data_IF_978422448814
#
_entry.id   IF_978422448814
#
_cell.length_a   1.000
_cell.length_b   1.000
_cell.length_c   1.000
_cell.angle_alpha   90.00
_cell.angle_beta   90.00
_cell.angle_gamma   90.00
#
_symmetry.space_group_name_H-M   'P 1'
#
loop_
_entity.id
_entity.type
_entity.pdbx_description
1 polymer ?
#
# COMPACT_ATOMS: atom_id res chain seq x y z
N UNK A 1 2.22 -3.22 34.37
CA UNK A 1 1.73 -2.06 33.52
C UNK A 1 2.73 -1.81 31.90
N UNK A 2 3.39 -1.33 32.21
CA UNK A 2 4.39 -0.44 30.96
C UNK A 2 4.24 -1.26 29.51
N UNK A 3 5.07 -2.65 29.73
CA UNK A 3 4.74 -4.07 28.63
C UNK A 3 3.33 -4.29 28.23
N UNK A 4 2.62 -4.13 29.20
CA UNK A 4 0.98 -4.61 28.51
C UNK A 4 0.31 -3.30 28.09
N UNK A 5 0.85 -1.81 28.12
CA UNK A 5 0.69 -0.91 27.73
C UNK A 5 1.36 -0.50 25.71
N UNK A 6 2.78 -1.16 25.87
CA UNK A 6 3.37 -1.25 24.68
C UNK A 6 2.63 -2.22 23.90
N UNK A 7 2.72 -3.70 24.15
CA UNK A 7 1.88 -4.29 23.54
C UNK A 7 0.22 -4.02 22.77
N UNK A 8 -0.33 -3.02 23.94
CA UNK A 8 -1.59 -2.68 23.48
C UNK A 8 -1.47 -1.51 22.21
N UNK A 9 -0.89 -0.54 22.31
CA UNK A 9 -0.43 0.27 21.44
C UNK A 9 -0.02 -0.39 20.28
N UNK A 10 0.96 -1.30 20.28
CA UNK A 10 1.26 -1.74 18.58
C UNK A 10 0.37 -2.73 18.12
N UNK A 11 -0.98 -3.85 19.18
CA UNK A 11 -1.63 -4.40 18.71
C UNK A 11 -2.76 -3.35 18.28
N UNK A 12 -2.64 -2.21 18.55
CA UNK A 12 -4.04 -1.09 17.96
C UNK A 12 -3.05 -0.59 16.47
N UNK A 13 -1.49 -0.29 16.67
CA UNK A 13 -1.05 0.41 15.36
C UNK A 13 -1.49 -0.93 14.44
N UNK A 14 -0.94 -2.01 14.54
CA UNK A 14 -0.77 -2.93 13.61
C UNK A 14 -2.15 -3.07 12.97
N UNK A 15 -3.48 -3.22 13.93
CA UNK A 15 -5.01 -3.10 13.50
C UNK A 15 -4.92 -2.16 12.40
N UNK A 16 -4.77 -1.29 12.86
CA UNK A 16 -5.30 0.04 12.03
C UNK A 16 -4.50 0.13 11.18
N UNK A 17 -3.23 -0.56 10.49
CA UNK A 17 -2.33 -0.81 9.27
C UNK A 17 -2.92 -1.42 8.30
N UNK A 18 -3.41 -2.74 9.08
CA UNK A 18 -3.70 -4.26 8.06
C UNK A 18 -5.20 -3.52 7.59
N UNK A 19 -6.06 -3.15 8.65
CA UNK A 19 -7.34 -3.04 8.58
C UNK A 19 -8.55 -4.21 8.73
N UNK A 20 -9.61 -4.57 8.40
CA UNK A 20 -10.55 -5.74 8.78
C UNK A 20 -9.52 -7.09 8.45
N UNK A 21 -8.84 -7.41 7.67
CA UNK A 21 -8.25 -8.13 6.36
C UNK A 21 -9.10 -8.82 5.38
N UNK A 22 -10.20 -8.09 5.13
CA UNK A 22 -11.22 -8.67 4.35
C UNK A 22 -10.53 -8.06 2.94
N UNK A 23 -10.89 -9.14 1.97
CA UNK A 23 -10.48 -9.54 0.30
C UNK A 23 -11.09 -8.27 -0.57
N UNK A 24 -11.89 -7.34 0.06
CA UNK A 24 -12.21 -5.64 -0.38
C UNK A 24 -10.90 -4.73 -0.28
N UNK A 25 -10.52 -4.68 1.06
CA UNK A 25 -9.68 -4.39 1.62
C UNK A 25 -7.77 -4.23 0.91
N UNK A 26 -7.34 -5.08 -0.21
CA UNK A 26 -6.50 -5.72 -0.41
C UNK A 26 -5.95 -4.40 -1.50
N UNK A 27 -4.67 -4.39 -0.86
CA UNK A 27 -4.10 -3.08 -1.69
C UNK A 27 -3.17 -3.10 -3.00
N UNK A 28 -3.20 -4.86 -2.99
CA UNK A 28 -2.50 -5.43 -4.43
C UNK A 28 -2.72 -6.92 -4.70
N UNK A 29 -2.88 -6.80 -5.89
CA UNK A 29 -2.79 -8.58 -6.39
C UNK A 29 -1.86 -8.90 -7.11
N UNK A 30 -1.44 -9.91 -6.89
CA UNK A 30 -0.29 -10.94 -7.57
C UNK A 30 -1.56 -12.02 -8.57
N UNK A 31 -0.82 -11.91 -9.83
CA UNK A 31 -1.85 -13.22 -10.61
C UNK A 31 -0.63 -13.32 -11.46
N UNK A 32 -0.13 -14.71 -10.71
CA UNK A 32 1.13 -15.51 -11.64
C UNK A 32 0.41 -16.12 -12.99
N UNK A 33 -0.76 -16.76 -13.18
CA UNK A 33 -1.37 -17.53 -14.46
C UNK A 33 -1.41 -16.49 -15.54
N UNK A 34 -1.73 -14.84 -14.72
CA UNK A 34 -1.82 -13.80 -16.24
C UNK A 34 -0.26 -13.10 -15.66
N UNK A 35 1.08 -13.29 -15.76
CA UNK A 35 2.12 -12.63 -15.04
C UNK A 35 1.92 -11.30 -14.44
N UNK A 36 0.64 -10.74 -14.02
CA UNK A 36 0.71 -9.88 -13.33
C UNK A 36 0.52 -9.49 -12.00
N UNK A 37 0.61 -7.89 -12.04
CA UNK A 37 0.58 -7.39 -10.32
C UNK A 37 -0.08 -6.18 -10.40
N UNK A 38 -1.21 -6.16 -9.81
CA UNK A 38 -2.00 -4.98 -9.63
C UNK A 38 -2.03 -4.38 -8.30
N UNK A 39 -1.43 -2.64 -8.22
CA UNK A 39 -1.58 -1.65 -6.91
C UNK A 39 -2.69 -1.51 -7.35
N UNK A 40 -4.00 -1.70 -6.35
CA UNK A 40 -5.41 -0.51 -6.00
C UNK A 40 -5.06 0.78 -5.17
N UNK A 41 -4.42 1.14 -4.48
CA UNK A 41 -4.01 1.89 -4.14
C UNK A 41 -3.95 3.09 -5.42
N UNK A 42 -3.61 2.67 -6.21
CA UNK A 42 -3.37 3.78 -7.91
C UNK A 42 -3.56 3.39 -9.04
N UNK A 43 -4.18 2.41 -9.14
CA UNK A 43 -4.71 1.73 -10.18
C UNK A 43 -3.38 1.42 -10.82
N UNK A 44 -2.45 1.15 -10.46
CA UNK A 44 -1.29 0.52 -11.27
C UNK A 44 -1.20 -1.09 -11.85
N UNK A 45 -1.20 -1.51 -12.80
CA UNK A 45 -0.72 -2.68 -13.50
C UNK A 45 0.50 -2.98 -14.18
N UNK A 46 1.31 -4.13 -13.31
CA UNK A 46 2.82 -4.18 -14.01
C UNK A 46 2.77 -5.97 -14.62
N UNK A 47 2.70 -6.02 -15.80
CA UNK A 47 2.82 -7.10 -16.63
C UNK A 47 4.02 -8.25 -16.42
N UNK A 48 4.99 -7.90 -15.45
CA UNK A 48 5.83 -8.86 -14.95
C UNK A 48 5.74 -9.35 -13.75
N UNK A 49 5.50 -10.61 -13.01
CA UNK A 49 5.41 -10.71 -11.99
C UNK A 49 7.08 -10.96 -11.38
N UNK A 50 7.52 -11.68 -12.19
CA UNK A 50 8.82 -12.38 -11.68
C UNK A 50 9.46 -11.30 -11.39
N UNK A 51 9.93 -9.68 -12.20
CA UNK A 51 10.83 -8.63 -12.39
C UNK A 51 10.14 -8.32 -11.08
N UNK A 52 9.20 -8.00 -9.92
CA UNK A 52 8.58 -7.67 -8.69
C UNK A 52 8.95 -8.49 -7.90
N UNK A 53 8.60 -9.75 -7.56
CA UNK A 53 9.38 -10.75 -6.73
C UNK A 53 10.87 -10.78 -6.93
N UNK A 54 11.90 -10.55 -7.60
CA UNK A 54 13.13 -10.22 -7.62
C UNK A 54 13.29 -8.93 -7.08
N UNK A 55 12.31 -7.94 -7.06
CA UNK A 55 12.94 -6.45 -6.44
C UNK A 55 13.20 -5.64 -7.48
N UNK A 56 13.54 -5.93 -8.80
CA UNK A 56 13.75 -5.03 -10.10
C UNK A 56 13.16 -3.94 -10.63
N UNK A 57 11.57 -4.21 -10.54
CA UNK A 57 10.63 -3.16 -11.11
C UNK A 57 9.50 -2.97 -9.75
N UNK A 58 9.88 -2.80 -8.70
CA UNK A 58 9.01 -2.65 -7.41
C UNK A 58 8.66 -1.07 -7.35
N UNK A 59 10.11 -0.23 -7.81
CA UNK A 59 9.65 1.23 -8.21
C UNK A 59 9.12 1.79 -8.38
N UNK A 60 8.34 1.27 -10.14
CA UNK A 60 6.90 1.77 -10.36
C UNK A 60 5.82 2.02 -9.48
N UNK A 61 5.66 0.93 -8.58
CA UNK A 61 4.61 1.36 -7.49
C UNK A 61 4.76 2.01 -6.55
N UNK A 62 6.42 2.07 -6.30
CA UNK A 62 6.31 2.92 -4.86
C UNK A 62 6.39 4.54 -5.23
N UNK A 63 7.48 4.89 -6.81
CA UNK A 63 6.91 6.06 -7.09
C UNK A 63 5.88 6.36 -7.48
N UNK A 64 4.79 5.81 -7.86
CA UNK A 64 3.03 6.11 -8.10
C UNK A 64 2.08 6.71 -6.94
N UNK A 65 3.03 5.13 -5.65
CA UNK A 65 2.80 5.71 -4.53
C UNK A 65 2.88 6.98 -3.71
N UNK A 66 4.01 7.22 -3.73
CA UNK A 66 4.31 8.71 -3.70
C UNK A 66 4.40 9.80 -4.35
N UNK A 67 3.95 9.92 -5.60
CA UNK A 67 3.56 11.32 -6.27
C UNK A 67 1.68 11.30 -5.90
N UNK A 68 1.31 10.29 -5.61
CA UNK A 68 -0.20 10.37 -5.11
C UNK A 68 -0.30 11.01 -3.78
N UNK A 69 0.36 10.56 -3.03
CA UNK A 69 0.63 11.04 -1.89
C UNK A 69 0.67 12.50 -1.74
N UNK A 70 1.70 13.00 -2.22
CA UNK A 70 2.33 14.22 -2.80
C UNK A 70 1.15 15.05 -3.51
N UNK A 71 0.56 14.84 -4.34
CA UNK A 71 -0.65 15.44 -4.98
C UNK A 71 -2.18 14.83 -4.02
N UNK A 72 -2.55 14.39 -3.36
CA UNK A 72 -3.26 14.41 -2.02
C UNK A 72 -3.08 15.45 -1.15
N UNK A 73 -1.79 15.40 -0.25
CA UNK A 73 -1.39 16.50 -0.02
C UNK A 73 -1.65 17.92 -0.21
N UNK A 74 -0.81 17.91 -1.78
CA UNK A 74 -1.32 19.53 -2.20
C UNK A 74 -2.84 20.00 -2.99
N UNK A 75 -3.54 18.81 -3.09
CA UNK A 75 -5.03 18.95 -2.91
C UNK A 75 -5.61 19.61 -1.49
N UNK A 76 -5.00 18.64 -0.68
CA UNK A 76 -5.56 18.95 0.80
C UNK A 76 -5.04 20.77 1.41
N UNK A 77 -3.30 20.45 0.66
CA UNK A 77 -2.99 22.01 1.59
C UNK A 77 -4.35 23.79 0.59
N UNK A 78 -4.52 23.01 -0.42
CA UNK A 78 -5.35 24.30 -1.64
C UNK A 78 -6.79 23.97 -1.21
N UNK A 79 -7.02 22.92 -0.85
CA UNK A 79 -8.98 23.34 0.04
C UNK A 79 -8.45 23.93 1.39
N UNK A 80 -7.92 24.20 1.62
CA UNK A 80 -7.48 25.00 2.91
C UNK A 80 -7.61 26.02 3.17
N UNK A 81 -6.96 26.64 2.24
CA UNK A 81 -6.94 28.45 1.78
C UNK A 81 -7.88 29.08 0.99
#
# INVERSE_FOLDING_TARGET
MERLRLQSSRSKLRSEQIGSGDRSERIRTYNFPQGRVTDHRVGITYHNIEDVMQGENLDVFIDALLLKEEMDAIATFSSST
#
